data_IF_921329984271
#
_entry.id   IF_921329984271
#
_cell.length_a   1.000
_cell.length_b   1.000
_cell.length_c   1.000
_cell.angle_alpha   90.00
_cell.angle_beta   90.00
_cell.angle_gamma   90.00
#
_symmetry.space_group_name_H-M   'P 1'
#
loop_
_entity.id
_entity.type
_entity.pdbx_description
1 polymer ?
#
# COMPACT_ATOMS: atom_id res chain seq x y z
N UNK A 1 -16.90 -17.98 -17.90
CA UNK A 1 -15.89 -17.89 -17.25
C UNK A 1 -16.33 -16.35 -16.75
N UNK A 2 -16.57 -16.13 -15.09
CA UNK A 2 -17.05 -14.86 -15.08
C UNK A 2 -15.88 -14.31 -14.46
N UNK A 3 -15.39 -12.90 -14.74
CA UNK A 3 -14.59 -11.69 -14.33
C UNK A 3 -14.68 -11.84 -12.46
N UNK A 4 -13.43 -12.42 -12.28
CA UNK A 4 -13.90 -12.16 -10.57
C UNK A 4 -13.95 -10.27 -10.34
N UNK A 5 -14.36 -10.11 -9.44
CA UNK A 5 -14.88 -8.37 -8.93
C UNK A 5 -13.07 -8.31 -8.53
N UNK A 6 -12.42 -7.46 -9.24
CA UNK A 6 -10.88 -7.16 -8.86
C UNK A 6 -10.99 -5.40 -8.16
N UNK A 7 -11.34 -5.49 -6.85
CA UNK A 7 -10.62 -4.34 -6.67
C UNK A 7 -9.07 -3.56 -6.22
N UNK A 8 -8.62 -2.45 -7.05
CA UNK A 8 -7.95 -2.30 -6.87
C UNK A 8 -7.95 -0.85 -6.15
N UNK A 9 -6.54 -0.73 -5.05
CA UNK A 9 -6.21 0.07 -4.32
C UNK A 9 -5.13 0.86 -5.01
N UNK A 10 -4.72 2.03 -5.37
CA UNK A 10 -3.97 3.16 -5.78
C UNK A 10 -3.23 3.68 -4.78
N UNK A 11 -1.92 3.41 -4.05
CA UNK A 11 -1.66 3.76 -2.90
C UNK A 11 -0.18 4.59 -3.67
N UNK A 12 -0.76 6.17 -3.36
CA UNK A 12 0.72 7.66 -3.41
C UNK A 12 1.52 6.89 -2.60
N UNK A 13 3.03 7.08 -2.96
CA UNK A 13 4.08 7.47 -2.05
C UNK A 13 4.35 8.63 -1.75
N UNK A 14 4.46 9.61 -2.69
CA UNK A 14 4.53 11.39 -2.78
C UNK A 14 3.96 12.13 -2.23
N UNK A 15 4.07 12.89 -0.76
CA UNK A 15 3.48 14.04 -0.67
C UNK A 15 3.57 15.19 -1.14
N UNK A 16 3.90 15.25 -2.60
CA UNK A 16 4.44 16.49 -3.45
C UNK A 16 3.76 16.26 -4.99
N UNK A 17 2.55 15.77 -5.20
CA UNK A 17 2.49 16.04 -6.39
C UNK A 17 1.00 15.89 -6.71
N UNK A 18 0.88 17.05 -6.31
CA UNK A 18 -1.05 17.56 -6.15
C UNK A 18 -1.53 18.45 -6.14
N UNK A 19 -0.59 19.79 -7.63
CA UNK A 19 -0.80 20.61 -7.47
C UNK A 19 -0.66 20.95 -9.14
N UNK A 20 -1.62 21.18 -10.20
CA UNK A 20 -1.33 22.09 -11.46
C UNK A 20 -1.54 21.14 -12.64
N UNK A 21 -2.65 20.39 -13.07
CA UNK A 21 -2.72 20.21 -14.41
C UNK A 21 -4.15 21.35 -14.52
N UNK A 22 -3.83 22.01 -14.80
CA UNK A 22 -4.64 23.20 -15.89
C UNK A 22 -3.79 24.02 -16.61
N UNK A 23 -3.81 24.17 -17.60
CA UNK A 23 -2.85 25.13 -18.72
C UNK A 23 -1.83 24.20 -18.90
N UNK A 24 -1.37 24.48 -20.69
CA UNK A 24 -2.12 25.23 -21.78
C UNK A 24 -1.93 24.19 -22.75
N UNK A 25 -3.03 23.95 -23.77
CA UNK A 25 -3.18 23.85 -25.47
C UNK A 25 -2.38 24.82 -25.97
N UNK A 26 -1.18 23.79 -26.63
CA UNK A 26 -0.93 24.57 -28.14
C UNK A 26 0.95 24.18 -28.15
N UNK A 27 1.01 24.01 -29.35
CA UNK A 27 2.38 24.11 -30.30
C UNK A 27 3.64 23.13 -29.67
N UNK A 28 3.52 22.26 -30.86
CA UNK A 28 5.08 21.60 -31.84
C UNK A 28 6.17 21.60 -31.20
N UNK A 29 6.90 20.42 -31.30
CA UNK A 29 7.96 20.24 -31.56
C UNK A 29 9.40 19.68 -30.13
N UNK A 30 9.53 18.75 -30.10
CA UNK A 30 10.83 18.23 -28.78
C UNK A 30 10.51 18.32 -27.66
N UNK A 31 9.66 17.62 -26.92
CA UNK A 31 9.75 17.48 -25.66
C UNK A 31 11.06 16.48 -25.31
N UNK A 32 12.18 16.44 -25.08
CA UNK A 32 13.03 16.11 -24.62
C UNK A 32 12.35 15.38 -23.33
N UNK A 33 11.60 14.55 -22.94
CA UNK A 33 11.20 13.88 -21.73
C UNK A 33 12.22 14.01 -20.82
N UNK A 34 12.84 15.04 -20.45
CA UNK A 34 13.47 15.32 -18.62
C UNK A 34 12.47 15.49 -17.84
N UNK A 35 12.04 14.54 -17.85
CA UNK A 35 11.13 14.30 -16.19
C UNK A 35 11.54 12.72 -16.30
N UNK A 36 11.97 12.13 -15.30
CA UNK A 36 12.13 10.62 -15.00
C UNK A 36 10.77 10.26 -14.64
N UNK A 37 9.59 10.26 -15.48
CA UNK A 37 8.84 9.66 -15.72
C UNK A 37 8.65 7.98 -15.22
N UNK A 38 9.04 8.35 -13.10
CA UNK A 38 9.20 6.99 -12.63
C UNK A 38 7.87 5.96 -12.90
N UNK A 39 7.21 5.19 -13.92
CA UNK A 39 6.34 4.82 -14.14
C UNK A 39 5.74 3.93 -12.67
N UNK A 40 4.13 4.27 -12.34
CA UNK A 40 3.98 3.45 -11.23
C UNK A 40 4.04 2.01 -11.11
N UNK A 41 3.82 1.47 -9.86
CA UNK A 41 4.16 -0.26 -9.76
C UNK A 41 2.74 -1.10 -10.27
N UNK A 42 2.13 -2.00 -10.62
CA UNK A 42 1.09 -2.83 -10.79
C UNK A 42 1.26 -4.00 -9.87
N UNK A 43 0.79 -4.45 -9.18
CA UNK A 43 1.03 -5.61 -8.59
C UNK A 43 -0.37 -6.13 -7.96
N UNK A 44 0.25 -6.88 -6.97
CA UNK A 44 -1.26 -7.93 -5.70
C UNK A 44 -0.19 -8.63 -5.01
N UNK A 45 -1.35 -9.64 -4.51
CA UNK A 45 -0.88 -10.62 -3.47
C UNK A 45 0.20 -11.73 -3.99
N UNK A 46 1.12 -10.72 -4.53
CA UNK A 46 2.61 -11.64 -4.48
C UNK A 46 3.11 -12.33 -3.33
N UNK A 47 3.01 -13.90 -4.01
CA UNK A 47 3.43 -14.88 -2.64
C UNK A 47 2.63 -15.22 -1.57
N UNK A 48 1.52 -14.87 -1.86
CA UNK A 48 -0.07 -15.47 -0.46
C UNK A 48 -1.10 -16.21 -1.17
N UNK A 49 -0.72 -16.89 -2.13
CA UNK A 49 -1.15 -18.12 -2.42
C UNK A 49 -0.60 -19.62 -1.83
N UNK A 50 0.17 -19.80 -2.41
CA UNK A 50 0.35 -21.19 -2.99
C UNK A 50 2.01 -21.49 -1.78
N UNK A 51 2.33 -20.20 -1.97
CA UNK A 51 3.36 -20.02 -0.60
C UNK A 51 3.34 -19.55 0.57
N UNK A 52 2.28 -18.98 1.10
CA UNK A 52 1.50 -19.08 2.19
C UNK A 52 1.82 -17.85 2.86
N UNK A 53 2.08 -16.78 1.94
CA UNK A 53 2.37 -15.30 2.40
C UNK A 53 1.32 -14.74 2.54
N UNK A 54 1.35 -14.19 3.97
CA UNK A 54 0.81 -12.89 4.23
C UNK A 54 0.36 -11.79 4.06
N UNK A 55 -0.95 -11.64 3.20
CA UNK A 55 -1.13 -10.56 2.17
C UNK A 55 -1.07 -9.04 2.81
N UNK A 56 -1.68 -8.84 4.14
CA UNK A 56 -1.30 -7.62 5.00
C UNK A 56 0.23 -7.30 5.05
N UNK A 57 1.33 -8.40 5.33
CA UNK A 57 2.01 -7.68 5.32
C UNK A 57 3.18 -7.87 4.38
N UNK A 58 2.37 -8.67 3.33
CA UNK A 58 3.05 -8.39 1.67
C UNK A 58 2.93 -7.39 1.33
N UNK A 59 1.68 -6.70 1.42
CA UNK A 59 1.19 -5.13 0.65
C UNK A 59 1.96 -4.15 1.54
N UNK A 60 2.73 -4.28 2.44
CA UNK A 60 3.31 -3.57 3.13
C UNK A 60 4.58 -3.40 3.04
N UNK A 61 5.17 -4.68 2.40
CA UNK A 61 6.40 -4.28 1.66
C UNK A 61 6.77 -4.47 0.96
N UNK A 62 5.76 -4.59 -0.19
CA UNK A 62 5.90 -4.40 -1.38
C UNK A 62 5.86 -2.60 -1.68
N UNK A 63 4.98 -1.78 -0.87
CA UNK A 63 5.10 -0.65 -0.57
C UNK A 63 6.45 -0.21 0.00
N UNK A 64 6.73 -0.47 0.82
CA UNK A 64 8.27 -0.01 0.94
C UNK A 64 9.35 -0.13 0.34
N UNK A 65 9.64 -1.29 -0.36
CA UNK A 65 10.32 -1.92 -1.42
C UNK A 65 10.15 -0.72 -2.69
N UNK A 66 8.89 -0.28 -2.78
CA UNK A 66 8.50 0.82 -4.19
C UNK A 66 9.06 1.84 -3.47
N UNK A 67 8.82 2.59 -2.49
CA UNK A 67 8.89 4.25 -2.05
C UNK A 67 10.33 4.16 -2.08
N UNK A 68 11.25 3.37 -1.47
CA UNK A 68 12.70 3.26 -1.08
C UNK A 68 13.56 3.08 -2.34
N UNK A 69 12.48 2.63 -3.52
CA UNK A 69 12.48 2.62 -5.47
C UNK A 69 12.19 4.20 -5.85
N UNK A 70 12.06 5.05 -5.16
CA UNK A 70 11.53 6.39 -5.25
C UNK A 70 10.43 6.36 -6.51
N UNK A 71 9.46 5.39 -6.67
CA UNK A 71 8.53 5.04 -7.52
C UNK A 71 7.42 6.37 -6.65
N UNK A 72 6.14 6.82 -7.70
CA UNK A 72 5.27 7.68 -7.17
C UNK A 72 4.14 6.82 -6.91
N UNK A 73 3.70 5.99 -7.51
CA UNK A 73 2.86 4.74 -6.94
C UNK A 73 2.91 3.69 -7.61
N UNK A 74 1.92 2.42 -5.85
CA UNK A 74 1.54 1.35 -6.25
C UNK A 74 0.20 1.07 -6.81
N UNK A 75 0.07 0.74 -7.85
CA UNK A 75 -1.95 0.10 -8.20
C UNK A 75 -1.82 -1.52 -7.54
N UNK A 76 -2.11 -1.72 -6.23
CA UNK A 76 -2.56 -2.98 -6.03
C UNK A 76 -3.64 -3.65 -6.15
N UNK A 77 -3.50 -4.95 -6.50
CA UNK A 77 -5.52 -5.27 -7.39
C UNK A 77 -5.10 -6.51 -5.62
N UNK A 78 -5.88 -6.16 -5.05
CA UNK A 78 -6.45 -7.37 -3.88
C UNK A 78 -7.47 -8.59 -4.40
N UNK A 79 -7.65 -8.44 -5.44
CA UNK A 79 -8.72 -9.67 -5.61
C UNK A 79 -9.86 -9.77 -4.83
N UNK A 80 -10.04 -9.08 -3.97
CA UNK A 80 -11.00 -9.48 -3.28
C UNK A 80 -11.09 -10.03 -1.51
N UNK A 81 -9.70 -10.41 -1.59
CA UNK A 81 -9.20 -10.83 -0.42
C UNK A 81 -9.75 -9.90 0.98
N UNK A 82 -10.43 -11.03 2.03
CA UNK A 82 -10.99 -10.09 2.90
C UNK A 82 -9.67 -9.20 3.91
N UNK A 83 -9.04 -9.64 3.66
CA UNK A 83 -7.82 -9.40 4.89
C UNK A 83 -6.78 -8.00 4.51
N UNK A 84 -7.45 -8.04 3.12
CA UNK A 84 -7.09 -6.54 2.58
C UNK A 84 -8.53 -5.42 2.44
N UNK A 85 -9.08 -6.14 2.86
CA UNK A 85 -10.53 -4.51 3.50
C UNK A 85 -10.45 -3.35 3.48
N UNK A 86 -9.64 -3.39 4.63
CA UNK A 86 -9.03 -2.45 5.26
C UNK A 86 -7.57 -1.52 4.70
N UNK A 87 -7.19 -2.15 4.01
CA UNK A 87 -5.58 -1.63 2.96
C UNK A 87 -5.36 -0.42 2.45
N UNK A 88 -6.71 0.43 2.21
CA UNK A 88 -6.56 1.84 1.91
C UNK A 88 -6.57 2.60 3.12
N UNK A 89 -7.52 2.13 3.81
CA UNK A 89 -7.68 2.74 5.04
C UNK A 89 -6.48 2.97 6.07
N UNK A 90 -5.69 1.85 5.86
CA UNK A 90 -4.49 1.87 7.01
C UNK A 90 -2.99 2.71 6.30
N UNK A 91 -3.67 2.76 4.42
CA UNK A 91 -2.63 3.19 3.65
C UNK A 91 -2.46 4.56 4.20
N UNK A 92 -3.53 5.19 4.31
CA UNK A 92 -4.31 6.63 4.50
C UNK A 92 -3.87 6.84 6.20
N UNK A 93 -3.88 6.39 6.96
CA UNK A 93 -3.70 6.32 8.45
C UNK A 93 -2.05 6.41 7.99
N UNK A 94 -1.60 6.04 7.71
CA UNK A 94 0.36 6.14 7.70
C UNK A 94 0.47 7.37 7.12
N UNK A 95 -0.04 7.50 5.95
CA UNK A 95 0.26 8.66 5.22
C UNK A 95 -0.30 9.90 6.29
N UNK A 96 -1.29 10.06 6.56
CA UNK A 96 -1.49 10.77 7.46
C UNK A 96 -0.53 11.12 8.83
N UNK A 97 -0.01 10.41 9.13
CA UNK A 97 1.21 10.08 10.60
C UNK A 97 2.23 10.50 9.94
N UNK A 98 2.58 10.81 8.51
CA UNK A 98 3.72 11.35 8.44
C UNK A 98 4.88 10.25 8.34
N UNK A 99 4.38 8.83 8.01
CA UNK A 99 5.56 8.44 8.42
C UNK A 99 6.99 7.91 7.44
N UNK A 100 7.85 7.52 7.59
CA UNK A 100 8.93 7.22 6.68
C UNK A 100 8.96 5.81 6.22
N UNK A 101 9.75 5.41 5.38
CA UNK A 101 9.97 3.88 5.08
C UNK A 101 10.62 3.40 6.20
N UNK A 102 11.72 4.17 7.03
CA UNK A 102 11.94 3.48 8.46
C UNK A 102 10.90 3.20 9.13
N UNK A 103 9.76 4.35 9.95
CA UNK A 103 9.11 3.91 10.72
C UNK A 103 8.24 2.65 9.99
N UNK A 104 7.68 2.62 8.68
CA UNK A 104 7.15 1.57 8.76
C UNK A 104 7.46 -0.04 8.62
N UNK A 105 8.78 0.11 8.30
CA UNK A 105 9.47 -1.13 8.51
C UNK A 105 9.85 -1.61 10.21
N UNK A 106 10.09 -0.76 11.23
CA UNK A 106 9.97 -0.59 12.34
C UNK A 106 8.88 -1.40 13.16
N UNK A 107 7.62 -0.70 12.62
CA UNK A 107 6.18 -1.58 12.68
C UNK A 107 6.49 -2.79 12.02
N UNK A 108 6.65 -3.10 10.86
CA UNK A 108 6.83 -4.55 10.65
C UNK A 108 7.73 -5.67 11.38
N UNK A 109 9.08 -4.96 11.81
CA UNK A 109 9.94 -5.84 12.15
C UNK A 109 9.28 -6.30 14.31
N UNK A 110 8.55 -4.75 14.36
CA UNK A 110 7.97 -5.14 16.04
C UNK A 110 6.51 -6.11 15.54
N UNK A 111 6.04 -5.78 14.94
CA UNK A 111 4.92 -7.21 14.92
C UNK A 111 5.23 -8.19 14.59
N UNK A 112 6.35 -8.43 13.64
CA UNK A 112 7.08 -9.87 13.41
C UNK A 112 7.66 -10.59 14.59
N UNK A 113 8.15 -9.40 15.44
CA UNK A 113 8.52 -10.12 16.57
C UNK A 113 7.97 -10.61 17.48
N UNK A 114 6.31 -9.92 17.81
CA UNK A 114 5.35 -10.42 18.60
C UNK A 114 4.53 -11.62 18.26
N UNK A 115 4.73 -11.40 16.70
CA UNK A 115 3.89 -12.79 15.99
C UNK A 115 4.77 -14.48 16.33
N UNK A 116 6.10 -13.61 16.07
CA UNK A 116 7.33 -15.29 16.58
C UNK A 116 7.42 -15.67 18.14
N UNK A 117 7.21 -14.63 18.92
CA UNK A 117 6.81 -15.08 20.24
C UNK A 117 5.62 -15.17 20.75
N UNK A 118 5.10 -15.17 19.80
CA UNK A 118 3.12 -15.71 19.71
C UNK A 118 2.44 -14.64 21.05
N UNK A 119 2.99 -13.48 21.15
CA UNK A 119 2.67 -12.45 21.89
C UNK A 119 1.03 -11.15 21.63
N UNK A 120 1.05 -11.69 20.16
CA UNK A 120 -0.39 -11.53 19.32
C UNK A 120 -1.01 -12.38 18.43
N UNK A 121 -2.04 -12.49 17.74
CA UNK A 121 -2.89 -13.21 17.41
C UNK A 121 -3.31 -12.51 16.46
N UNK A 122 -3.69 -11.31 16.06
CA UNK A 122 -4.08 -10.31 15.24
C UNK A 122 -3.22 -10.25 14.27
N UNK A 123 -3.97 -9.67 13.02
CA UNK A 123 -3.42 -9.53 12.05
C UNK A 123 -3.05 -8.44 11.79
N UNK A 124 -1.73 -7.78 11.23
CA UNK A 124 -0.99 -6.78 11.10
C UNK A 124 -1.81 -5.50 11.21
N UNK A 125 -3.07 -5.47 10.44
CA UNK A 125 -3.70 -4.18 10.38
C UNK A 125 -4.48 -4.24 11.53
N UNK A 126 -4.95 -5.17 11.91
CA UNK A 126 -6.00 -5.33 13.46
C UNK A 126 -4.80 -5.14 14.58
N UNK A 127 -3.89 -5.56 14.82
CA UNK A 127 -2.34 -4.86 15.41
C UNK A 127 -2.20 -3.55 15.45
N UNK A 128 -1.90 -2.75 14.06
CA UNK A 128 -1.28 -1.92 13.89
C UNK A 128 -2.16 -0.56 14.24
N UNK A 129 -3.76 -0.57 14.28
CA UNK A 129 -4.74 0.20 14.32
C UNK A 129 -5.85 -0.52 15.02
N UNK A 130 -5.71 -1.15 16.41
CA UNK A 130 -6.59 -1.58 16.89
C UNK A 130 -8.59 -0.83 17.09
N UNK A 131 -8.19 0.45 16.96
CA UNK A 131 -9.13 1.41 16.38
C UNK A 131 -10.70 0.78 15.61
N UNK A 132 -9.56 0.96 14.27
CA UNK A 132 -10.26 0.75 13.07
C UNK A 132 -11.46 -0.69 13.31
N UNK A 133 -10.49 -1.46 13.78
CA UNK A 133 -11.34 -2.87 13.78
C UNK A 133 -12.08 -3.34 15.15
N UNK A 134 -12.41 -2.09 16.39
CA UNK A 134 -13.15 -1.86 17.67
C UNK A 134 -14.47 -1.68 17.83
N UNK A 135 -14.61 -1.42 15.98
CA UNK A 135 -16.46 -1.08 15.81
C UNK A 135 -17.45 -2.33 15.31
N UNK A 136 -16.54 -3.22 14.79
CA UNK A 136 -17.09 -4.72 13.88
C UNK A 136 -17.31 -6.05 15.44
N UNK A 137 -16.55 -5.31 16.71
CA UNK A 137 -17.71 -6.56 17.51
C UNK A 137 -18.38 -6.14 18.68
N UNK A 138 -19.47 -5.18 18.14
CA UNK A 138 -20.67 -4.47 18.55
C UNK A 138 -22.12 -5.02 17.54
N UNK A 139 -21.65 -5.77 16.62
CA UNK A 139 -22.80 -6.12 15.61
C UNK A 139 -23.27 -7.65 16.00
#
# INVERSE_FOLDING_TARGET
MDEAPSTSVEIAMNRGEYINQAIEYSDKGSWCLNHEDKISIATGNWGCGAFGGDPELKSMIQWLAASQAGRPSVLYYTFGIKSLQNLNQVCQWILSHEWTVGDLWNMLVEYSSQRFNKETDLGFFAWLLPSLFAHDAKS
#
